data_IF_850668950094
#
_entry.id   IF_850668950094
#
_cell.length_a   1.000
_cell.length_b   1.000
_cell.length_c   1.000
_cell.angle_alpha   90.00
_cell.angle_beta   90.00
_cell.angle_gamma   90.00
#
_symmetry.space_group_name_H-M   'P 1'
#
loop_
_entity.id
_entity.type
_entity.pdbx_description
1 polymer ?
#
# COMPACT_ATOMS: atom_id res chain seq x y z
N UNK A 1 58.52 37.37 -18.56
CA UNK A 1 58.27 35.32 -18.59
C UNK A 1 57.00 34.77 -17.60
N UNK A 2 56.67 33.51 -18.42
CA UNK A 2 54.98 33.62 -17.91
C UNK A 2 54.62 32.89 -16.98
N UNK A 3 54.21 32.89 -16.15
CA UNK A 3 53.23 31.83 -14.85
C UNK A 3 52.67 31.25 -15.41
N UNK A 4 52.73 29.98 -15.42
CA UNK A 4 52.27 28.54 -15.86
C UNK A 4 50.91 28.68 -15.30
N UNK A 5 49.48 28.86 -15.41
CA UNK A 5 48.34 28.67 -15.11
C UNK A 5 47.92 26.75 -15.36
N UNK A 6 48.45 25.76 -14.04
CA UNK A 6 47.79 24.85 -14.67
C UNK A 6 46.78 24.53 -14.47
N UNK A 7 45.10 24.37 -14.88
CA UNK A 7 43.84 24.14 -14.82
C UNK A 7 43.86 22.93 -14.98
N UNK A 8 43.85 21.54 -13.98
CA UNK A 8 43.91 20.21 -14.30
C UNK A 8 41.93 19.99 -14.39
N UNK A 9 41.60 19.86 -16.03
CA UNK A 9 40.29 19.37 -16.10
C UNK A 9 40.32 18.31 -16.01
N UNK A 10 39.75 18.08 -14.91
CA UNK A 10 38.71 16.67 -14.84
C UNK A 10 37.97 16.12 -15.92
N UNK A 11 37.77 15.56 -16.56
CA UNK A 11 36.32 15.79 -17.67
C UNK A 11 35.36 14.71 -16.57
N UNK A 12 34.48 15.53 -15.78
CA UNK A 12 33.02 14.83 -15.56
C UNK A 12 33.00 14.12 -16.23
N UNK A 13 32.90 12.93 -15.74
CA UNK A 13 32.25 11.36 -16.01
C UNK A 13 31.06 11.22 -15.67
N UNK A 14 30.14 12.33 -15.91
CA UNK A 14 28.64 12.08 -15.27
C UNK A 14 27.90 12.11 -16.57
N UNK A 15 27.78 11.09 -17.21
CA UNK A 15 27.28 10.80 -18.41
C UNK A 15 26.79 9.34 -19.25
N UNK A 16 27.54 8.72 -18.58
CA UNK A 16 26.52 7.03 -18.68
C UNK A 16 26.38 6.45 -17.48
N UNK A 17 25.46 6.62 -16.56
CA UNK A 17 24.31 5.75 -15.51
C UNK A 17 23.55 5.53 -16.42
N UNK A 18 23.16 4.20 -17.03
CA UNK A 18 22.23 4.07 -17.74
C UNK A 18 20.84 4.55 -18.20
N UNK A 19 20.93 5.24 -19.36
CA UNK A 19 19.44 5.54 -20.08
C UNK A 19 18.85 4.27 -20.05
N UNK A 20 18.99 3.24 -19.76
CA UNK A 20 18.10 1.72 -20.38
C UNK A 20 16.36 1.51 -19.53
N UNK A 21 16.96 2.63 -18.39
CA UNK A 21 15.46 2.00 -17.25
C UNK A 21 14.26 3.10 -18.16
N UNK A 22 14.22 4.17 -19.09
CA UNK A 22 13.91 4.83 -19.54
C UNK A 22 13.56 4.24 -20.64
N UNK A 23 13.99 3.15 -21.72
CA UNK A 23 13.32 2.57 -22.39
C UNK A 23 11.45 1.99 -22.50
N UNK A 24 10.76 2.48 -23.02
CA UNK A 24 9.38 1.91 -23.22
C UNK A 24 9.60 0.24 -23.41
N UNK A 25 9.22 -0.74 -22.58
CA UNK A 25 9.69 -1.83 -22.91
C UNK A 25 8.90 -2.43 -24.26
N UNK A 26 9.13 -3.05 -24.97
CA UNK A 26 9.04 -3.21 -26.40
C UNK A 26 7.19 -3.94 -26.29
N UNK A 27 7.30 -5.10 -25.14
CA UNK A 27 6.38 -6.02 -25.22
C UNK A 27 5.53 -5.45 -24.03
N UNK A 28 4.24 -4.97 -24.01
CA UNK A 28 3.58 -4.25 -23.11
C UNK A 28 3.06 -5.22 -22.14
N UNK A 29 2.61 -6.76 -22.67
CA UNK A 29 2.57 -8.02 -22.00
C UNK A 29 3.68 -7.86 -20.21
N UNK A 30 4.22 -7.81 -20.41
CA UNK A 30 5.83 -8.02 -19.72
C UNK A 30 5.59 -6.50 -18.43
N UNK A 31 5.76 -6.44 -16.98
CA UNK A 31 5.62 -5.85 -16.56
C UNK A 31 7.14 -4.67 -16.25
N UNK A 32 7.16 -3.62 -15.94
CA UNK A 32 8.55 -2.63 -15.77
C UNK A 32 8.75 -3.07 -14.58
N UNK A 33 9.93 -3.30 -14.21
CA UNK A 33 10.86 -3.76 -12.72
C UNK A 33 10.25 -2.78 -12.01
N UNK A 34 10.13 -1.17 -12.26
CA UNK A 34 9.69 -0.27 -11.52
C UNK A 34 8.42 -0.83 -10.90
N UNK A 35 7.60 -1.38 -11.99
CA UNK A 35 6.31 -1.39 -11.09
C UNK A 35 6.15 -2.66 -10.45
N UNK A 36 6.30 -3.77 -11.06
CA UNK A 36 6.64 -5.07 -10.04
C UNK A 36 7.12 -5.06 -9.04
N UNK A 37 8.46 -4.03 -8.47
CA UNK A 37 8.85 -3.41 -6.87
C UNK A 37 7.56 -2.75 -6.11
N UNK A 38 7.29 -1.83 -7.19
CA UNK A 38 6.43 -1.16 -6.40
C UNK A 38 4.95 -1.87 -5.67
N UNK A 39 4.23 -3.21 -6.94
CA UNK A 39 3.40 -3.99 -6.57
C UNK A 39 3.63 -4.90 -5.56
N UNK A 40 4.80 -5.36 -5.05
CA UNK A 40 5.48 -6.45 -3.99
C UNK A 40 5.33 -4.91 -2.56
N UNK A 41 5.67 -4.38 -2.89
CA UNK A 41 5.61 -3.12 -1.84
C UNK A 41 4.03 -2.76 -1.23
N UNK A 42 3.02 -3.29 -2.67
CA UNK A 42 1.64 -2.55 -1.90
C UNK A 42 1.02 -3.93 -1.48
N UNK A 43 1.86 -5.42 -1.54
CA UNK A 43 1.41 -6.60 -1.04
C UNK A 43 1.30 -6.66 0.35
N UNK A 44 2.78 -6.18 0.80
CA UNK A 44 3.33 -6.34 1.88
C UNK A 44 1.98 -4.96 2.74
N UNK A 45 1.93 -4.14 2.29
CA UNK A 45 1.20 -2.97 2.79
C UNK A 45 -0.31 -3.86 3.09
N UNK A 46 -0.73 -4.38 2.38
CA UNK A 46 -2.56 -4.70 1.90
C UNK A 46 -2.45 -5.72 3.42
N UNK A 47 -1.00 -6.71 3.11
CA UNK A 47 -0.46 -7.53 4.63
C UNK A 47 -0.53 -7.21 5.44
N UNK A 48 -0.05 -6.24 5.93
CA UNK A 48 0.05 -5.47 7.05
C UNK A 48 -0.69 -5.14 7.27
N UNK A 49 -2.09 -4.47 6.95
CA UNK A 49 -3.38 -4.20 7.29
C UNK A 49 -4.47 -5.13 7.85
N UNK A 50 -4.10 -6.21 6.94
CA UNK A 50 -5.11 -7.81 7.32
C UNK A 50 -4.16 -7.53 8.67
N UNK A 51 -3.07 -7.93 9.04
CA UNK A 51 -2.33 -8.09 10.23
C UNK A 51 -3.04 -6.97 11.93
N UNK A 52 -3.15 -5.58 11.20
CA UNK A 52 -3.34 -4.92 11.99
C UNK A 52 -5.16 -4.95 12.46
N UNK A 53 -6.20 -5.46 11.33
CA UNK A 53 -7.56 -6.02 11.82
C UNK A 53 -7.57 -6.96 12.33
N UNK A 54 -6.39 -8.42 12.27
CA UNK A 54 -6.83 -9.50 13.22
C UNK A 54 -6.17 -8.98 14.32
N UNK A 55 -5.19 -8.47 14.75
CA UNK A 55 -5.15 -7.40 16.01
C UNK A 55 -6.01 -6.80 16.76
N UNK A 56 -6.69 -5.67 16.02
CA UNK A 56 -7.78 -4.99 16.01
C UNK A 56 -8.97 -5.98 17.11
N UNK A 57 -9.11 -7.31 15.73
CA UNK A 57 -10.30 -8.11 16.25
C UNK A 57 -10.14 -8.95 17.55
N UNK A 58 -8.84 -9.42 17.59
CA UNK A 58 -8.08 -10.43 18.57
C UNK A 58 -8.48 -9.17 20.28
N UNK A 59 -8.37 -7.85 20.24
CA UNK A 59 -8.50 -7.43 21.56
C UNK A 59 -10.23 -7.03 21.60
N UNK A 60 -10.77 -6.81 20.74
CA UNK A 60 -12.25 -6.54 20.94
C UNK A 60 -12.96 -7.91 21.52
N UNK A 61 -12.34 -9.02 21.13
CA UNK A 61 -12.58 -10.19 21.59
C UNK A 61 -12.40 -10.84 22.72
N UNK A 62 -10.92 -10.28 23.33
CA UNK A 62 -10.73 -10.94 24.61
C UNK A 62 -12.02 -10.58 25.59
N UNK A 63 -12.02 -11.10 26.51
CA UNK A 63 -12.88 -11.78 27.39
C UNK A 63 -13.39 -10.27 28.40
N UNK A 64 -12.37 -9.48 28.64
CA UNK A 64 -12.54 -8.28 29.69
C UNK A 64 -12.98 -7.31 28.70
N UNK A 65 -12.78 -7.16 27.17
CA UNK A 65 -13.11 -6.24 26.06
C UNK A 65 -14.55 -6.40 25.85
N UNK A 66 -14.81 -7.76 25.57
CA UNK A 66 -16.10 -8.48 25.19
C UNK A 66 -16.78 -7.60 24.30
N UNK A 67 -16.39 -6.92 23.32
CA UNK A 67 -16.69 -5.92 21.96
C UNK A 67 -17.09 -7.32 20.60
N UNK A 68 -18.40 -8.31 21.09
CA UNK A 68 -18.01 -8.79 19.76
C UNK A 68 -18.67 -8.33 18.63
N UNK A 69 -19.35 -7.59 18.74
CA UNK A 69 -19.75 -6.36 17.27
C UNK A 69 -18.09 -5.90 16.55
N UNK A 70 -17.77 -5.38 17.31
CA UNK A 70 -16.24 -4.71 16.40
C UNK A 70 -15.70 -5.77 16.53
N UNK A 71 -15.01 -7.29 17.39
CA UNK A 71 -14.50 -8.30 16.86
C UNK A 71 -14.98 -9.02 15.50
N UNK A 72 -15.68 -9.09 14.93
CA UNK A 72 -16.43 -9.42 14.11
C UNK A 72 -16.21 -8.57 12.94
N UNK A 73 -16.53 -7.33 13.19
CA UNK A 73 -16.08 -6.39 12.15
C UNK A 73 -14.98 -6.36 11.41
N UNK A 74 -13.81 -6.12 12.86
CA UNK A 74 -12.34 -6.03 12.09
C UNK A 74 -11.95 -7.25 11.45
N UNK A 75 -12.40 -8.45 12.12
CA UNK A 75 -11.64 -9.95 11.63
C UNK A 75 -12.60 -9.81 10.04
N UNK A 76 -13.88 -9.51 9.84
CA UNK A 76 -14.23 -8.95 7.99
C UNK A 76 -13.10 -8.36 7.15
N UNK A 77 -12.56 -7.15 7.84
CA UNK A 77 -11.67 -6.18 7.20
C UNK A 77 -10.56 -6.88 7.86
N UNK A 78 -10.06 -7.72 8.72
CA UNK A 78 -8.67 -8.22 8.25
C UNK A 78 -8.68 -9.62 7.23
N UNK A 79 -10.06 -10.05 6.62
CA UNK A 79 -10.09 -10.77 6.04
C UNK A 79 -9.72 -10.22 4.73
N UNK A 80 -10.96 -8.95 4.36
CA UNK A 80 -10.69 -8.29 2.54
C UNK A 80 -9.34 -8.03 2.80
N UNK A 81 -8.67 -7.39 3.28
CA UNK A 81 -7.17 -7.02 3.07
C UNK A 81 -6.27 -7.71 3.05
N UNK A 82 -6.20 -9.04 3.40
CA UNK A 82 -5.63 -10.39 3.00
C UNK A 82 -6.16 -10.68 1.56
N UNK A 83 -7.45 -10.56 0.86
CA UNK A 83 -7.95 -10.57 -0.13
C UNK A 83 -7.01 -10.05 -1.63
N UNK A 84 -6.80 -8.55 -1.19
CA UNK A 84 -6.26 -7.07 -1.58
C UNK A 84 -4.94 -7.90 -1.72
N UNK A 85 -4.13 -8.55 -0.96
CA UNK A 85 -2.84 -8.58 -0.77
C UNK A 85 -3.03 -9.69 -2.32
N UNK A 86 -3.99 -11.05 -1.94
CA UNK A 86 -4.16 -11.68 -3.03
C UNK A 86 -4.23 -11.24 -4.58
N UNK A 87 -5.26 -10.12 -4.82
CA UNK A 87 -5.82 -9.65 -5.54
C UNK A 87 -3.91 -9.32 -6.63
N UNK A 88 -2.82 -8.58 -5.93
CA UNK A 88 -1.97 -8.10 -6.21
C UNK A 88 -0.90 -9.07 -6.93
N UNK A 89 -0.87 -10.57 -6.08
CA UNK A 89 0.07 -11.46 -6.38
C UNK A 89 -0.39 -12.05 -7.29
N UNK A 90 -1.67 -12.42 -7.62
CA UNK A 90 -2.22 -12.88 -8.78
C UNK A 90 -2.09 -12.08 -10.23
N UNK A 91 -2.32 -10.76 -9.83
CA UNK A 91 -2.36 -9.57 -10.66
C UNK A 91 -0.59 -9.98 -11.14
N UNK A 92 0.52 -9.70 -10.27
CA UNK A 92 1.67 -9.98 -10.90
C UNK A 92 1.92 -11.18 -11.82
N UNK A 93 1.44 -12.47 -11.26
CA UNK A 93 2.14 -13.48 -11.49
C UNK A 93 1.29 -13.58 -13.56
N UNK A 94 -0.14 -12.90 -13.34
CA UNK A 94 -0.85 -12.87 -14.57
C UNK A 94 0.05 -11.81 -15.63
N UNK A 95 0.74 -11.31 -15.29
CA UNK A 95 1.60 -10.36 -15.71
C UNK A 95 3.31 -11.01 -16.38
N UNK A 96 3.22 -11.81 -15.80
CA UNK A 96 4.88 -12.83 -16.02
C UNK A 96 5.85 -12.13 -14.89
N UNK A 97 5.33 -11.38 -13.91
CA UNK A 97 6.51 -11.18 -12.72
C UNK A 97 6.08 -12.65 -11.71
N UNK A 98 7.35 -12.77 -11.09
CA UNK A 98 6.94 -13.83 -9.96
C UNK A 98 6.80 -12.80 -8.52
N UNK A 99 5.76 -13.42 -7.47
CA UNK A 99 6.00 -13.07 -6.40
C UNK A 99 7.30 -13.97 -5.54
N UNK A 100 7.95 -12.91 -4.97
CA UNK A 100 8.92 -13.44 -4.81
C UNK A 100 8.69 -13.77 -2.78
N UNK A 101 8.06 -13.23 -2.32
CA UNK A 101 7.35 -13.79 -0.94
C UNK A 101 7.59 -12.29 -0.21
N UNK A 102 7.47 -12.28 1.30
CA UNK A 102 6.59 -11.04 2.26
C UNK A 102 8.16 -10.06 2.33
N UNK A 103 7.87 -9.21 3.25
CA UNK A 103 8.54 -8.21 3.75
C UNK A 103 7.23 -7.79 4.89
N UNK A 104 6.52 -8.22 5.49
CA UNK A 104 5.94 -7.55 6.47
C UNK A 104 6.23 -7.21 7.50
N UNK A 105 5.92 -5.61 7.57
CA UNK A 105 5.96 -4.82 9.44
C UNK A 105 5.16 -5.71 9.83
N UNK A 106 5.32 -6.39 11.26
CA UNK A 106 4.43 -6.91 12.00
C UNK A 106 3.47 -5.51 12.84
N UNK A 107 2.42 -5.69 12.97
CA UNK A 107 1.75 -4.45 13.75
C UNK A 107 2.10 -4.04 15.23
N UNK A 108 2.42 -3.28 16.09
CA UNK A 108 3.14 -2.67 17.26
C UNK A 108 2.16 -2.52 18.59
N UNK A 109 0.79 -1.97 17.63
CA UNK A 109 -0.50 -1.64 18.88
C UNK A 109 -1.24 -2.88 18.98
N UNK A 110 -1.61 -2.95 19.67
CA UNK A 110 -2.39 -4.31 20.52
C UNK A 110 -3.90 -4.27 21.34
N UNK A 111 -4.02 -2.94 21.75
CA UNK A 111 -4.68 -2.77 22.98
C UNK A 111 -5.15 -1.47 22.87
N UNK A 112 -6.77 -1.13 22.91
CA UNK A 112 -7.22 0.43 22.30
C UNK A 112 -8.37 0.57 24.09
N UNK A 113 -8.69 1.25 24.07
CA UNK A 113 -9.76 2.34 25.98
C UNK A 113 -11.00 2.35 24.92
N UNK A 114 -10.57 2.90 24.04
CA UNK A 114 -12.11 3.16 23.35
C UNK A 114 -12.58 2.74 22.14
N UNK A 115 -13.57 2.07 21.60
CA UNK A 115 -13.83 1.67 20.43
C UNK A 115 -13.33 2.85 19.05
N UNK A 116 -14.02 3.84 19.91
CA UNK A 116 -13.52 5.24 18.35
C UNK A 116 -11.91 5.52 18.29
N UNK A 117 -11.19 5.58 19.61
CA UNK A 117 -9.62 5.04 18.84
C UNK A 117 -9.25 4.14 18.15
N UNK A 118 -9.96 3.20 18.36
CA UNK A 118 -9.64 1.94 16.99
C UNK A 118 -10.33 1.87 15.33
N UNK A 119 -10.88 2.98 15.79
CA UNK A 119 -11.73 2.77 14.05
C UNK A 119 -10.98 4.36 13.34
N UNK A 120 -10.60 5.03 14.62
CA UNK A 120 -9.65 6.48 14.13
C UNK A 120 -8.15 5.79 13.49
N UNK A 121 -7.62 4.79 14.48
CA UNK A 121 -6.35 4.04 13.97
C UNK A 121 -6.76 3.14 12.21
N UNK A 122 -8.10 2.46 12.17
CA UNK A 122 -8.27 1.88 10.96
C UNK A 122 -8.67 3.10 10.64
N UNK A 123 -9.18 4.42 9.86
CA UNK A 123 -8.77 5.08 9.11
C UNK A 123 -7.82 5.81 9.07
N UNK A 124 -6.80 6.01 9.15
CA UNK A 124 -5.61 6.11 9.25
C UNK A 124 -4.79 5.19 8.71
N UNK A 125 -4.77 4.26 8.91
CA UNK A 125 -4.35 2.68 8.19
C UNK A 125 -4.62 2.82 6.59
N UNK A 126 -6.73 2.71 6.54
CA UNK A 126 -6.95 2.77 4.95
C UNK A 126 -6.09 3.98 4.46
N UNK A 127 -6.36 5.08 5.28
CA UNK A 127 -5.77 6.57 4.18
C UNK A 127 -4.33 6.38 4.16
N UNK A 128 -3.65 5.65 4.90
CA UNK A 128 -2.17 5.33 4.50
C UNK A 128 -2.04 4.29 3.18
N UNK A 129 -3.22 2.91 3.07
CA UNK A 129 -2.74 2.04 2.18
C UNK A 129 -3.35 2.99 0.91
N UNK A 130 -4.50 3.53 0.97
CA UNK A 130 -5.09 4.28 -0.25
C UNK A 130 -3.50 5.04 -0.89
N UNK A 131 -3.36 6.02 -0.12
CA UNK A 131 -2.20 6.74 -0.71
C UNK A 131 -1.34 6.13 -1.10
N UNK A 132 -0.84 4.87 -0.73
CA UNK A 132 0.45 4.16 -1.39
C UNK A 132 -0.32 3.59 -2.64
N UNK A 133 -1.83 3.61 -3.00
CA UNK A 133 -2.30 2.91 -3.56
C UNK A 133 -2.15 3.78 -5.60
N UNK A 134 -2.34 5.36 -4.70
CA UNK A 134 -2.25 6.31 -5.24
C UNK A 134 -0.53 6.86 -5.98
N UNK A 135 -0.20 6.36 -5.22
CA UNK A 135 1.34 6.52 -5.66
C UNK A 135 1.92 5.51 -6.42
N UNK A 136 1.46 4.05 -6.35
CA UNK A 136 1.47 3.11 -7.59
C UNK A 136 1.37 3.20 -8.75
N UNK A 137 0.15 3.85 -8.81
CA UNK A 137 -0.61 4.30 -9.96
C UNK A 137 0.15 6.01 -10.64
N UNK A 138 0.76 6.26 -9.67
CA UNK A 138 1.62 7.55 -10.31
C UNK A 138 2.80 6.70 -11.25
N UNK A 139 3.50 5.96 -10.40
CA UNK A 139 4.51 4.70 -10.89
C UNK A 139 4.11 4.70 -12.04
N UNK A 140 2.88 3.44 -12.35
CA UNK A 140 2.42 2.97 -13.68
C UNK A 140 2.17 4.26 -14.64
N UNK A 141 1.81 5.37 -14.16
CA UNK A 141 1.58 6.01 -15.47
C UNK A 141 2.89 7.35 -15.99
N UNK A 142 3.76 7.50 -14.71
CA UNK A 142 4.63 8.48 -15.29
C UNK A 142 6.01 7.69 -15.88
N UNK A 143 6.38 6.70 -15.35
CA UNK A 143 7.68 5.93 -15.42
C UNK A 143 7.56 4.34 -15.91
N UNK A 144 5.95 3.49 -15.47
CA UNK A 144 6.22 2.53 -16.36
C UNK A 144 5.16 2.72 -18.05
N UNK A 145 4.37 3.43 -17.75
CA UNK A 145 3.72 3.61 -18.97
C UNK A 145 2.77 2.84 -18.98
N UNK A 146 2.13 2.00 -18.51
CA UNK A 146 1.69 0.92 -18.00
C UNK A 146 -0.18 1.12 -17.39
N UNK A 147 -0.48 0.92 -18.65
CA UNK A 147 -2.15 1.36 -18.48
C UNK A 147 -3.18 0.84 -18.27
N UNK A 148 -2.76 -0.63 -18.20
CA UNK A 148 -3.16 -1.82 -17.62
C UNK A 148 -3.24 -1.91 -16.03
N UNK A 149 -1.91 -1.45 -15.72
CA UNK A 149 -1.82 -1.23 -14.45
C UNK A 149 -3.19 -0.48 -13.46
N UNK A 150 -2.92 0.61 -14.28
CA UNK A 150 -3.61 1.84 -14.07
C UNK A 150 -5.01 1.31 -14.23
N UNK A 151 -5.41 0.48 -14.67
CA UNK A 151 -6.99 0.26 -14.74
C UNK A 151 -7.31 -0.73 -13.89
N UNK A 152 -6.71 -1.80 -13.69
CA UNK A 152 -6.15 -2.49 -12.36
C UNK A 152 -6.60 -2.22 -11.27
N UNK A 153 -5.79 -0.45 -10.91
CA UNK A 153 -6.02 -0.07 -9.98
C UNK A 153 -7.19 0.60 -8.93
N UNK A 154 -7.87 1.76 -10.34
CA UNK A 154 -8.89 2.10 -10.26
C UNK A 154 -10.25 1.15 -10.23
N UNK A 155 -10.18 0.36 -11.28
CA UNK A 155 -10.94 -0.60 -10.76
C UNK A 155 -11.24 -1.86 -9.71
N UNK A 156 -10.23 -2.80 -9.51
CA UNK A 156 -10.18 -3.27 -8.03
C UNK A 156 -10.34 -2.62 -6.86
N UNK A 157 -9.55 -1.40 -6.80
CA UNK A 157 -9.16 -1.08 -5.54
C UNK A 157 -9.82 0.08 -4.74
N UNK A 158 -9.56 1.81 -6.14
CA UNK A 158 -10.10 3.20 -5.97
C UNK A 158 -11.24 3.10 -5.16
N UNK A 159 -12.02 2.85 -5.56
CA UNK A 159 -14.05 2.59 -5.24
C UNK A 159 -14.24 2.21 -4.19
N UNK A 160 -13.44 1.00 -3.72
CA UNK A 160 -13.76 0.19 -2.64
C UNK A 160 -12.71 0.92 -1.79
N UNK A 161 -11.82 1.75 -1.75
CA UNK A 161 -10.98 2.41 -0.50
C UNK A 161 -11.75 3.63 -0.44
N UNK A 162 -12.74 4.16 -1.08
CA UNK A 162 -13.35 5.58 -0.97
C UNK A 162 -14.84 4.95 -0.03
N UNK A 163 -14.87 3.68 -0.69
CA UNK A 163 -16.13 3.53 0.57
C UNK A 163 -16.02 2.41 1.58
N UNK A 164 -14.85 2.23 1.72
CA UNK A 164 -14.33 1.68 3.47
C UNK A 164 -14.21 2.72 4.15
N UNK A 165 -13.64 3.90 3.83
CA UNK A 165 -13.15 5.45 4.56
C UNK A 165 -14.46 5.66 4.53
N UNK A 166 -14.79 6.17 4.00
CA UNK A 166 -16.74 6.53 4.43
C UNK A 166 -17.39 5.76 5.31
N UNK A 167 -17.40 4.74 5.22
CA UNK A 167 -17.73 3.45 6.17
C UNK A 167 -17.36 3.62 7.72
N UNK A 168 -16.10 3.86 7.56
CA UNK A 168 -15.42 3.88 9.47
C UNK A 168 -15.76 5.23 9.67
N UNK A 169 -15.85 6.40 8.91
CA UNK A 169 -16.30 7.52 9.44
C UNK A 169 -17.56 7.83 9.93
N UNK A 170 -18.64 6.97 9.23
CA UNK A 170 -19.95 7.17 9.65
C UNK A 170 -20.16 6.50 11.06
N UNK A 171 -19.13 5.42 11.36
CA UNK A 171 -19.11 4.32 12.35
C UNK A 171 -18.66 4.88 13.11
N UNK A 172 -17.62 6.27 13.31
CA UNK A 172 -17.07 7.13 14.14
C UNK A 172 -18.18 8.02 14.46
N UNK A 173 -18.85 8.47 13.88
CA UNK A 173 -19.83 9.54 14.14
C UNK A 173 -21.58 9.07 14.70
N UNK A 174 -21.72 7.66 14.40
CA UNK A 174 -22.57 6.85 15.68
C UNK A 174 -22.35 6.90 17.00
N UNK A 175 -20.83 6.44 17.37
CA UNK A 175 -20.26 5.78 18.57
C UNK A 175 -19.84 7.33 19.22
N UNK A 176 -19.32 8.18 18.62
CA UNK A 176 -19.33 9.51 19.41
C UNK A 176 -20.38 10.58 19.85
N UNK A 177 -21.52 10.20 18.69
CA UNK A 177 -22.84 10.67 19.48
C UNK A 177 -23.35 10.10 21.07
N UNK A 178 -22.97 8.59 20.81
CA UNK A 178 -23.41 7.80 22.01
C UNK A 178 -22.71 7.95 23.00
N UNK A 179 -21.08 8.26 22.70
CA UNK A 179 -20.63 8.74 24.07
C UNK A 179 -21.29 10.37 24.99
N UNK A 180 -21.55 10.08 26.78
CA UNK A 180 -21.95 11.14 27.37
C UNK A 180 -21.13 12.17 27.17
#
# INVERSE_FOLDING_TARGET
>A
MKVLLLTFFLPLALGLYDNELNKPHKDKYVLHKTCEAAIHKQIDEEMHASLVYATMAAHFDHNTVARKGLAKFFAENSVEEREHAHKFIDYLNSRGARFSGFDVKMPSKSAWNKAVDALQDAINLEKHVNNKLYHLHDIAALQCVDQHLMDFLESEFFDEQVKSIDKLQRHISVLSSMEP
#
